data_IF_930562204242
#
_entry.id   IF_930562204242
#
_cell.length_a   1.000
_cell.length_b   1.000
_cell.length_c   1.000
_cell.angle_alpha   90.00
_cell.angle_beta   90.00
_cell.angle_gamma   90.00
#
_symmetry.space_group_name_H-M   'P 1'
#
loop_
_entity.id
_entity.type
_entity.pdbx_description
1 polymer ?
#
# COMPACT_ATOMS: atom_id res chain seq x y z
N UNK A 1 -0.41 -3.44 1.60
CA UNK A 1 -1.32 -2.87 0.55
C UNK A 1 -2.70 -2.54 1.66
N UNK A 2 -3.40 -3.23 2.51
CA UNK A 2 -4.64 -3.27 3.37
C UNK A 2 -4.17 -2.17 4.29
N UNK A 3 -3.38 -2.00 5.38
CA UNK A 3 -2.75 -1.44 5.90
C UNK A 3 -2.94 0.02 5.89
N UNK A 4 -2.06 0.12 4.73
CA UNK A 4 -1.62 1.59 4.03
C UNK A 4 -3.13 2.20 3.90
N UNK A 5 -3.85 1.77 2.83
CA UNK A 5 -5.47 1.80 2.57
C UNK A 5 -5.98 2.44 3.52
N UNK A 6 -6.16 1.59 4.82
CA UNK A 6 -6.79 1.56 5.39
C UNK A 6 -6.93 2.86 6.66
N UNK A 7 -5.10 2.89 6.88
CA UNK A 7 -4.71 4.11 7.37
C UNK A 7 -4.88 5.20 7.02
N UNK A 8 -5.01 5.47 5.47
CA UNK A 8 -4.75 6.93 4.84
C UNK A 8 -3.48 7.16 4.60
N UNK A 9 -2.76 5.62 4.47
CA UNK A 9 -1.15 6.46 4.56
C UNK A 9 -0.70 6.80 3.05
N UNK A 10 0.02 7.54 2.49
CA UNK A 10 0.67 7.29 1.12
C UNK A 10 1.51 5.74 0.81
N UNK A 11 1.57 5.29 0.11
CA UNK A 11 2.06 4.44 -0.73
C UNK A 11 3.33 4.69 -1.41
N UNK A 12 4.11 4.90 -0.37
CA UNK A 12 6.00 5.26 0.23
C UNK A 12 6.41 4.39 0.59
N UNK A 13 7.86 4.67 0.38
CA UNK A 13 8.83 3.88 1.41
C UNK A 13 8.97 3.40 2.79
N UNK A 14 8.54 4.83 3.05
CA UNK A 14 8.63 5.38 4.40
C UNK A 14 7.62 4.43 5.21
N UNK A 15 6.53 5.26 4.94
CA UNK A 15 4.92 3.73 5.03
C UNK A 15 5.58 2.71 4.84
N UNK A 16 5.78 2.45 3.76
CA UNK A 16 5.60 0.45 3.73
C UNK A 16 6.54 0.29 5.20
N UNK A 17 8.03 0.66 5.01
CA UNK A 17 8.70 0.48 6.45
C UNK A 17 8.39 0.21 7.76
N UNK A 18 7.83 1.28 7.96
CA UNK A 18 6.49 1.34 9.54
C UNK A 18 5.88 0.57 9.38
N UNK A 19 5.23 0.22 8.60
CA UNK A 19 4.25 -1.39 8.66
C UNK A 19 4.55 -3.15 8.52
N UNK A 20 6.27 -2.46 8.01
CA UNK A 20 6.65 -4.08 7.42
C UNK A 20 6.74 -4.78 9.23
N UNK A 21 6.14 -6.36 8.57
CA UNK A 21 6.23 -7.45 9.19
C UNK A 21 7.89 -7.62 10.16
N UNK A 22 7.71 -7.81 11.38
CA UNK A 22 9.03 -7.88 11.90
C UNK A 22 9.46 -9.23 11.89
N UNK A 23 8.62 -9.96 10.50
CA UNK A 23 9.44 -11.96 9.99
C UNK A 23 10.05 -11.08 8.54
N UNK A 24 9.83 -10.31 8.09
CA UNK A 24 11.33 -9.67 7.28
C UNK A 24 12.12 -9.61 7.53
N UNK A 25 13.25 -10.41 7.20
CA UNK A 25 14.39 -9.96 7.50
C UNK A 25 15.18 -9.08 7.00
N UNK A 26 16.06 -8.51 7.64
CA UNK A 26 16.75 -7.01 7.00
C UNK A 26 17.50 -6.74 5.61
N UNK A 27 18.00 -7.88 5.31
CA UNK A 27 18.57 -8.36 3.74
C UNK A 27 17.20 -8.20 2.81
N UNK A 28 16.13 -8.98 3.05
CA UNK A 28 15.05 -8.65 2.06
C UNK A 28 13.90 -7.52 2.41
N UNK A 29 14.49 -6.30 2.96
CA UNK A 29 13.85 -5.00 3.15
C UNK A 29 13.42 -4.61 1.79
N UNK A 30 14.73 -4.07 1.12
CA UNK A 30 14.87 -3.36 0.29
C UNK A 30 13.80 -3.82 -0.69
N UNK A 31 14.20 -5.54 -1.03
CA UNK A 31 13.39 -5.95 -2.32
C UNK A 31 11.72 -6.10 -1.78
N UNK A 32 11.14 -5.97 -0.52
CA UNK A 32 9.85 -6.48 -0.19
C UNK A 32 9.24 -4.82 -0.19
N UNK A 33 10.05 -3.77 0.15
CA UNK A 33 10.12 -2.29 -0.40
C UNK A 33 9.11 -2.09 -1.88
N UNK A 34 10.43 -2.58 -2.73
CA UNK A 34 10.42 -2.18 -4.20
C UNK A 34 8.66 -3.40 -4.74
N UNK A 35 9.03 -4.66 -3.95
CA UNK A 35 7.81 -5.28 -4.66
C UNK A 35 6.17 -4.66 -4.07
N UNK A 36 6.24 -4.40 -2.89
CA UNK A 36 4.94 -3.26 -2.36
C UNK A 36 4.75 -1.81 -3.40
N UNK A 37 5.92 -1.46 -3.92
CA UNK A 37 5.25 -0.35 -4.11
C UNK A 37 5.19 -0.29 -5.85
N UNK A 38 5.59 -1.24 -6.45
CA UNK A 38 4.88 -1.89 -7.35
C UNK A 38 3.48 -2.39 -8.41
N UNK A 39 3.64 -2.80 -6.84
CA UNK A 39 2.32 -3.82 -6.62
C UNK A 39 1.10 -2.92 -6.35
N UNK A 40 1.75 -1.45 -5.61
CA UNK A 40 0.48 -0.44 -5.55
C UNK A 40 0.61 0.77 -6.92
N UNK A 41 1.73 0.25 -7.70
CA UNK A 41 1.48 1.00 -9.32
C UNK A 41 0.35 0.35 -9.82
N UNK A 42 0.00 -1.02 -9.63
CA UNK A 42 -0.64 -1.71 -10.20
C UNK A 42 -1.86 -1.83 -9.66
N UNK A 43 -2.29 -1.28 -8.53
CA UNK A 43 -3.47 -1.29 -7.68
C UNK A 43 -4.64 -0.31 -8.03
N UNK A 44 -5.80 -0.89 -8.60
CA UNK A 44 -6.83 -0.32 -9.01
C UNK A 44 -8.29 -0.97 -8.65
N UNK A 45 -9.29 -0.28 -8.53
CA UNK A 45 -10.48 -0.80 -7.88
C UNK A 45 -11.18 -2.24 -8.26
N UNK A 46 -10.66 -2.73 -9.67
CA UNK A 46 -10.84 -3.98 -10.28
C UNK A 46 -10.00 -5.06 -9.95
N UNK A 47 -8.90 -4.65 -8.87
CA UNK A 47 -7.70 -5.90 -8.21
C UNK A 47 -7.93 -5.28 -7.69
N UNK A 48 -8.17 -4.45 -6.53
CA UNK A 48 -8.40 -4.43 -5.15
C UNK A 48 -8.88 -5.05 -3.91
N UNK A 49 -10.05 -5.88 -4.37
CA UNK A 49 -10.32 -7.25 -3.65
C UNK A 49 -9.50 -8.38 -3.74
N UNK A 50 -8.66 -8.49 -4.13
CA UNK A 50 -7.70 -9.41 -4.39
C UNK A 50 -6.09 -9.38 -3.17
N UNK A 51 -6.92 -7.94 -3.06
CA UNK A 51 -5.61 -7.48 -1.33
C UNK A 51 -6.94 -7.40 -0.15
N UNK A 52 -7.88 -7.60 -0.19
CA UNK A 52 -9.07 -7.33 0.82
C UNK A 52 -9.56 -6.54 1.06
N UNK A 53 -9.75 -5.26 0.05
CA UNK A 53 -9.94 -4.16 -0.06
C UNK A 53 -11.26 -3.96 -0.49
N UNK A 54 -12.27 -3.21 0.37
CA UNK A 54 -13.85 -2.76 -0.44
C UNK A 54 -13.54 -1.72 -1.95
N UNK A 55 -14.40 -1.80 -2.77
CA UNK A 55 -13.51 -0.92 -3.63
C UNK A 55 -13.84 0.69 -3.30
N UNK A 56 -15.06 0.86 -2.60
CA UNK A 56 -15.33 1.94 -1.48
C UNK A 56 -13.73 2.51 -0.61
N UNK A 57 -13.14 1.55 -0.06
CA UNK A 57 -12.36 1.94 0.74
C UNK A 57 -10.79 2.17 -0.14
N UNK A 58 -10.91 1.62 -1.12
CA UNK A 58 -9.66 2.41 -2.27
C UNK A 58 -9.92 3.44 -2.55
N UNK A 59 -11.43 3.90 -3.27
CA UNK A 59 -11.51 5.03 -3.82
C UNK A 59 -11.44 6.40 -2.49
N UNK A 60 -12.00 6.16 -1.79
CA UNK A 60 -11.69 7.29 -0.77
C UNK A 60 -10.66 7.29 -0.32
N UNK A 61 -9.25 6.06 -0.66
CA UNK A 61 -7.88 6.51 0.14
C UNK A 61 -6.73 7.20 -1.44
N UNK A 62 -7.38 6.92 -2.63
CA UNK A 62 -7.20 7.76 -4.02
C UNK A 62 -7.37 9.52 -3.44
N UNK A 63 -8.77 9.64 -2.97
CA UNK A 63 -8.82 11.12 -3.01
C UNK A 63 -8.66 11.42 -2.36
N UNK A 64 -7.99 11.14 -1.10
CA UNK A 64 -7.29 11.77 0.25
C UNK A 64 -5.87 11.81 -0.10
N UNK A 65 -5.35 10.75 -1.32
CA UNK A 65 -3.88 11.17 -2.21
C UNK A 65 -4.04 11.78 -3.09
N UNK A 66 -5.08 12.34 -3.91
CA UNK A 66 -5.22 13.58 -5.04
C UNK A 66 -5.28 14.99 -4.27
N UNK A 67 -5.73 14.79 -3.15
CA UNK A 67 -6.01 16.21 -2.41
C UNK A 67 -4.69 16.91 -1.40
N UNK A 68 -3.58 15.78 -1.59
CA UNK A 68 -2.08 15.50 -0.96
C UNK A 68 -0.85 15.62 -2.17
N UNK A 69 -1.66 15.39 -3.30
CA UNK A 69 -0.43 16.09 -4.14
C UNK A 69 -0.54 17.21 -5.22
#
# INVERSE_FOLDING_TARGET
MRAIVRDGQPSVETAILAIMPTTVVQADRPRFVALALEEFKTLHAGNAIRFGLRPLEFAAWQEMGAERG
#
